data_IF_316436703709
#
_entry.id   IF_316436703709
#
_cell.length_a   1.000
_cell.length_b   1.000
_cell.length_c   1.000
_cell.angle_alpha   90.00
_cell.angle_beta   90.00
_cell.angle_gamma   90.00
#
_symmetry.space_group_name_H-M   'P 1'
#
loop_
_entity.id
_entity.type
_entity.pdbx_description
1 polymer ?
#
# COMPACT_ATOMS: atom_id res chain seq x y z
N UNK A 1 -38.50 -41.49 30.65
CA UNK A 1 -37.52 -41.08 30.31
C UNK A 1 -36.98 -39.56 31.09
N UNK A 2 -35.84 -39.71 31.73
CA UNK A 2 -35.30 -38.70 31.42
C UNK A 2 -34.08 -39.04 32.93
N UNK A 3 -33.81 -40.55 32.82
CA UNK A 3 -32.80 -41.44 32.92
C UNK A 3 -31.32 -40.76 32.23
N UNK A 4 -31.16 -39.35 32.02
CA UNK A 4 -30.03 -39.14 31.05
C UNK A 4 -28.76 -38.20 31.37
N UNK A 5 -28.96 -37.74 32.82
CA UNK A 5 -27.86 -36.72 33.19
C UNK A 5 -27.89 -37.03 35.05
N UNK A 6 -27.64 -38.07 35.26
CA UNK A 6 -27.29 -38.69 36.99
C UNK A 6 -25.91 -39.05 36.94
N UNK A 7 -24.76 -37.92 37.27
CA UNK A 7 -23.57 -38.42 37.26
C UNK A 7 -23.17 -38.85 38.83
N UNK A 8 -24.24 -39.56 39.57
CA UNK A 8 -23.58 -40.00 40.84
C UNK A 8 -23.28 -39.05 41.72
N UNK A 9 -23.71 -37.82 41.55
CA UNK A 9 -23.73 -36.37 42.43
C UNK A 9 -25.18 -36.09 42.88
N UNK A 10 -25.39 -36.75 44.42
CA UNK A 10 -26.37 -36.81 45.14
C UNK A 10 -26.15 -35.13 45.63
N UNK A 11 -27.62 -34.15 44.98
CA UNK A 11 -26.93 -32.30 46.04
C UNK A 11 -26.53 -33.17 47.56
N UNK A 12 -26.28 -32.66 48.20
CA UNK A 12 -25.86 -32.78 49.70
C UNK A 12 -26.38 -31.32 50.21
N UNK A 13 -27.02 -31.25 50.76
CA UNK A 13 -27.64 -30.39 51.96
C UNK A 13 -26.58 -30.09 52.99
N UNK A 14 -26.42 -28.50 52.29
CA UNK A 14 -25.23 -28.15 53.99
C UNK A 14 -25.56 -28.40 55.21
N UNK A 15 -26.52 -28.43 56.22
CA UNK A 15 -26.66 -29.32 56.93
C UNK A 15 -26.49 -30.69 56.77
N UNK A 16 -26.28 -31.75 55.66
CA UNK A 16 -26.25 -33.13 56.03
C UNK A 16 -24.49 -33.05 55.29
N UNK A 17 -23.63 -31.97 55.29
CA UNK A 17 -22.57 -31.38 54.83
C UNK A 17 -22.28 -31.21 56.04
N UNK A 18 -22.46 -30.46 57.05
CA UNK A 18 -21.83 -30.03 58.51
C UNK A 18 -22.24 -31.34 59.24
N UNK A 19 -23.07 -31.88 59.54
CA UNK A 19 -22.96 -33.34 59.82
C UNK A 19 -22.31 -34.25 60.28
N UNK A 20 -21.80 -34.76 58.64
CA UNK A 20 -20.89 -35.57 58.32
C UNK A 20 -19.10 -35.17 58.85
N UNK A 21 -19.21 -33.72 58.02
CA UNK A 21 -17.84 -33.38 58.15
C UNK A 21 -17.43 -32.43 58.89
N UNK A 22 -18.34 -31.48 60.09
CA UNK A 22 -18.10 -30.69 60.95
C UNK A 22 -17.71 -29.35 60.22
N UNK A 23 -17.50 -29.42 58.66
CA UNK A 23 -17.60 -27.84 58.25
C UNK A 23 -18.59 -27.47 58.00
N UNK A 24 -18.90 -25.93 57.63
CA UNK A 24 -19.90 -25.07 56.77
C UNK A 24 -19.07 -24.97 55.42
N UNK A 25 -19.98 -24.83 54.66
CA UNK A 25 -19.56 -24.66 53.28
C UNK A 25 -19.61 -23.05 53.01
N UNK A 26 -18.87 -22.57 53.53
CA UNK A 26 -18.85 -20.59 53.66
C UNK A 26 -17.42 -20.87 52.39
N UNK A 27 -17.24 -19.55 51.66
CA UNK A 27 -15.97 -19.50 51.29
C UNK A 27 -15.18 -19.55 52.44
N UNK A 28 -14.29 -20.58 52.56
CA UNK A 28 -13.11 -20.45 53.24
C UNK A 28 -12.20 -18.95 53.30
N UNK A 29 -11.81 -18.46 54.10
CA UNK A 29 -11.20 -17.12 54.36
C UNK A 29 -9.98 -16.99 53.36
N UNK A 30 -9.32 -18.43 53.67
CA UNK A 30 -8.36 -18.52 53.15
C UNK A 30 -8.33 -18.36 50.99
N UNK A 31 -9.45 -18.98 50.90
CA UNK A 31 -10.11 -19.11 49.06
C UNK A 31 -11.10 -17.53 48.65
N UNK A 32 -10.93 -16.85 49.82
CA UNK A 32 -11.83 -15.50 49.34
C UNK A 32 -10.40 -14.88 49.24
N UNK A 33 -9.41 -14.78 49.79
CA UNK A 33 -7.90 -14.26 50.19
C UNK A 33 -7.16 -14.38 48.76
N UNK A 34 -7.75 -15.93 48.26
CA UNK A 34 -6.82 -16.31 46.56
C UNK A 34 -7.38 -16.02 45.96
N UNK A 35 -8.33 -15.20 46.08
CA UNK A 35 -9.34 -15.12 44.88
C UNK A 35 -9.01 -13.08 45.01
N UNK A 36 -8.81 -13.23 45.88
CA UNK A 36 -8.86 -11.48 45.79
C UNK A 36 -7.41 -11.12 45.73
N UNK A 37 -6.20 -11.78 45.92
CA UNK A 37 -4.99 -11.83 45.41
C UNK A 37 -4.98 -12.02 43.90
N UNK A 38 -5.46 -13.27 43.54
CA UNK A 38 -5.63 -13.13 41.93
C UNK A 38 -6.13 -12.57 41.19
N UNK A 39 -7.37 -11.44 41.60
CA UNK A 39 -7.77 -10.04 41.09
C UNK A 39 -6.64 -9.25 41.29
N UNK A 40 -6.14 -9.33 42.30
CA UNK A 40 -4.52 -8.13 42.38
C UNK A 40 -3.38 -8.07 41.74
N UNK A 41 -3.03 -9.54 41.32
CA UNK A 41 -2.29 -10.38 40.30
C UNK A 41 -2.72 -9.49 38.56
N UNK A 42 -3.94 -10.06 38.63
CA UNK A 42 -4.86 -9.80 36.83
C UNK A 42 -4.97 -8.32 36.65
N UNK A 43 -4.87 -7.31 37.66
CA UNK A 43 -4.89 -6.31 37.82
C UNK A 43 -3.76 -5.36 37.25
N UNK A 44 -2.76 -6.11 37.90
CA UNK A 44 -0.92 -5.46 37.35
C UNK A 44 -0.19 -6.12 36.32
N UNK A 45 -0.50 -7.42 36.04
CA UNK A 45 -0.32 -8.05 34.66
C UNK A 45 -0.13 -7.36 33.36
N UNK A 46 -0.54 -5.67 33.38
CA UNK A 46 -0.46 -5.10 32.55
C UNK A 46 0.86 -3.89 33.12
N UNK A 47 1.98 -4.40 33.09
CA UNK A 47 2.63 -3.10 33.17
C UNK A 47 2.66 -1.71 32.60
N UNK A 48 2.40 -1.20 33.48
CA UNK A 48 2.29 0.35 32.79
C UNK A 48 3.84 0.44 32.12
N UNK A 49 5.06 0.11 32.38
CA UNK A 49 6.17 -0.07 31.50
C UNK A 49 6.02 -0.58 29.61
N UNK A 50 5.04 -1.76 29.76
CA UNK A 50 5.03 -2.23 28.57
C UNK A 50 3.43 -1.37 27.71
N UNK A 51 2.87 -0.82 28.21
CA UNK A 51 1.92 0.49 27.98
C UNK A 51 2.43 1.51 27.21
N UNK A 52 3.37 2.51 27.81
CA UNK A 52 4.43 3.40 27.90
C UNK A 52 5.68 2.51 26.52
N UNK A 53 5.77 1.97 26.31
CA UNK A 53 6.74 1.00 25.20
C UNK A 53 5.97 1.28 24.43
N UNK A 54 4.51 0.63 24.17
CA UNK A 54 3.53 0.28 23.51
C UNK A 54 3.20 1.55 22.51
N UNK A 55 3.05 2.92 23.37
CA UNK A 55 2.64 4.01 22.59
C UNK A 55 3.56 4.72 22.26
N UNK A 56 4.61 4.15 23.09
CA UNK A 56 6.55 5.18 22.07
C UNK A 56 6.60 4.37 20.59
N UNK A 57 6.18 3.15 20.82
CA UNK A 57 6.02 2.61 18.94
C UNK A 57 4.91 3.22 18.38
N UNK A 58 3.43 3.04 18.61
CA UNK A 58 2.80 4.18 18.07
C UNK A 58 3.06 5.10 17.46
N UNK A 59 3.72 6.13 18.30
CA UNK A 59 4.22 7.17 17.85
C UNK A 59 5.65 7.07 17.12
N UNK A 60 6.26 6.54 16.96
CA UNK A 60 7.63 6.23 15.66
C UNK A 60 6.23 5.77 14.89
N UNK A 61 5.89 4.93 14.83
CA UNK A 61 5.24 3.97 13.70
C UNK A 61 4.14 5.36 12.88
N UNK A 62 3.49 6.07 13.64
CA UNK A 62 2.37 7.37 13.21
C UNK A 62 3.88 8.61 12.56
N UNK A 63 5.13 8.72 13.11
CA UNK A 63 5.80 10.00 12.58
C UNK A 63 6.30 9.35 11.13
N UNK A 64 6.42 7.81 11.14
CA UNK A 64 7.35 7.19 9.87
C UNK A 64 6.06 7.24 8.61
N UNK A 65 5.12 6.79 9.52
CA UNK A 65 3.67 7.03 8.54
C UNK A 65 3.37 8.32 7.87
N UNK A 66 3.24 9.48 8.22
CA UNK A 66 3.47 10.63 8.00
C UNK A 66 4.68 11.01 7.08
N UNK A 67 5.38 10.60 7.48
CA UNK A 67 7.27 10.71 6.67
C UNK A 67 7.05 10.27 5.13
N UNK A 68 6.23 9.09 5.32
CA UNK A 68 6.08 8.35 4.44
C UNK A 68 5.24 8.62 3.14
N UNK A 69 3.72 9.18 3.84
CA UNK A 69 2.86 9.60 2.86
C UNK A 69 3.30 11.00 2.04
N UNK A 70 4.13 11.68 2.90
CA UNK A 70 4.56 12.69 2.33
C UNK A 70 5.48 12.73 0.56
N UNK A 71 6.55 11.91 1.38
CA UNK A 71 7.48 11.32 0.66
C UNK A 71 6.60 10.80 -1.10
N UNK A 72 5.61 10.04 -0.77
CA UNK A 72 4.64 9.36 -1.45
C UNK A 72 4.12 10.75 -2.15
N UNK A 73 3.59 11.73 -1.90
CA UNK A 73 2.85 12.82 -2.83
C UNK A 73 3.88 13.57 -3.51
N UNK A 74 4.85 13.83 -2.99
CA UNK A 74 6.33 14.72 -3.78
C UNK A 74 6.59 13.59 -5.24
N UNK A 75 6.47 12.13 -4.30
CA UNK A 75 7.22 11.31 -5.67
C UNK A 75 6.11 11.29 -6.82
N UNK A 76 4.84 11.10 -6.74
CA UNK A 76 3.23 11.61 -7.14
C UNK A 76 3.69 12.26 -8.28
N UNK A 77 3.94 13.71 -7.64
CA UNK A 77 4.09 14.88 -8.35
C UNK A 77 4.95 14.49 -9.47
N UNK A 78 6.47 14.26 -8.89
CA UNK A 78 7.73 13.88 -9.57
C UNK A 78 7.10 13.06 -10.95
N UNK A 79 6.53 12.33 -10.91
CA UNK A 79 5.68 10.97 -11.75
C UNK A 79 5.03 11.89 -12.96
N UNK A 80 4.12 12.50 -12.19
CA UNK A 80 3.21 13.27 -13.16
C UNK A 80 4.44 14.53 -14.13
N UNK A 81 5.25 15.28 -13.19
CA UNK A 81 5.69 15.92 -14.25
C UNK A 81 6.64 15.26 -15.55
N UNK A 82 7.34 14.36 -14.91
CA UNK A 82 7.56 13.23 -15.78
C UNK A 82 6.73 12.95 -16.88
N UNK A 83 6.20 12.61 -16.75
CA UNK A 83 5.36 12.39 -17.66
C UNK A 83 4.97 13.08 -18.93
N UNK A 84 4.55 14.24 -18.30
CA UNK A 84 4.27 15.67 -19.48
C UNK A 84 4.99 15.99 -19.90
N UNK A 85 6.46 15.86 -19.04
CA UNK A 85 7.93 16.62 -19.89
C UNK A 85 8.13 15.63 -21.18
N UNK A 86 7.96 13.98 -20.84
CA UNK A 86 8.47 13.34 -21.77
C UNK A 86 7.09 13.37 -23.31
N UNK A 87 6.31 13.12 -22.30
CA UNK A 87 4.64 14.00 -23.98
C UNK A 87 5.44 14.88 -24.67
N UNK A 88 5.88 15.76 -23.90
CA UNK A 88 6.07 16.91 -24.94
C UNK A 88 7.10 16.79 -25.33
N UNK A 89 8.45 16.41 -25.02
CA UNK A 89 9.51 16.21 -25.54
C UNK A 89 8.89 15.32 -27.03
N UNK A 90 8.10 14.37 -26.96
CA UNK A 90 7.50 13.62 -28.08
C UNK A 90 6.97 14.21 -29.12
N UNK A 91 5.73 14.92 -28.43
CA UNK A 91 4.80 15.82 -29.53
C UNK A 91 6.03 16.58 -30.37
N UNK A 92 7.03 17.76 -29.63
CA UNK A 92 8.19 18.36 -30.48
C UNK A 92 9.01 17.57 -31.72
N UNK A 93 9.61 16.30 -30.84
CA UNK A 93 10.03 15.34 -32.18
C UNK A 93 9.03 15.11 -33.46
N UNK A 94 8.05 15.05 -33.12
CA UNK A 94 6.68 14.69 -34.45
C UNK A 94 6.91 15.99 -34.96
N UNK A 95 6.57 17.07 -34.33
CA UNK A 95 6.54 18.80 -35.09
C UNK A 95 7.87 18.88 -35.83
N UNK A 96 9.06 18.10 -35.54
CA UNK A 96 10.10 18.74 -36.00
C UNK A 96 10.24 17.51 -37.33
N UNK A 97 10.19 16.18 -37.30
CA UNK A 97 9.86 15.41 -38.30
C UNK A 97 8.85 15.51 -39.74
N UNK A 98 7.71 16.10 -38.74
CA UNK A 98 6.34 16.95 -39.77
C UNK A 98 7.52 17.94 -40.31
N UNK A 99 8.07 19.18 -39.82
CA UNK A 99 8.50 20.16 -40.85
C UNK A 99 9.80 19.89 -41.73
N UNK A 100 10.46 18.58 -41.64
CA UNK A 100 11.09 17.90 -42.74
C UNK A 100 10.60 17.43 -43.87
N UNK A 101 9.56 16.20 -43.46
CA UNK A 101 8.86 15.45 -44.43
C UNK A 101 8.26 16.24 -45.32
N UNK A 102 7.36 17.39 -45.01
CA UNK A 102 5.98 17.95 -45.69
C UNK A 102 6.87 19.09 -46.71
N UNK A 103 8.21 19.55 -47.15
CA UNK A 103 8.47 20.27 -47.96
C UNK A 103 8.94 19.39 -49.06
N UNK A 104 9.04 18.44 -48.95
CA UNK A 104 9.38 17.12 -50.04
C UNK A 104 8.26 16.63 -50.74
N UNK A 105 7.37 16.40 -49.44
CA UNK A 105 5.77 16.16 -49.89
C UNK A 105 5.13 16.98 -50.96
N UNK A 106 5.08 18.57 -50.44
CA UNK A 106 4.78 19.18 -51.54
C UNK A 106 5.21 19.64 -52.59
N UNK A 107 6.51 19.47 -53.06
CA UNK A 107 7.27 19.35 -54.10
C UNK A 107 6.99 18.45 -54.96
N UNK A 108 6.71 17.00 -54.52
CA UNK A 108 6.15 16.28 -55.33
C UNK A 108 4.82 16.20 -55.91
N UNK A 109 3.83 16.82 -55.01
CA UNK A 109 2.61 17.27 -55.41
C UNK A 109 2.59 18.22 -56.06
N UNK A 110 3.27 19.08 -56.70
CA UNK A 110 2.69 20.46 -57.85
C UNK A 110 2.99 19.90 -59.26
N UNK A 111 3.49 18.83 -59.35
CA UNK A 111 3.57 18.45 -60.61
C UNK A 111 3.12 16.93 -60.64
N UNK A 112 1.45 17.36 -60.32
CA UNK A 112 0.82 15.95 -60.45
C UNK A 112 0.21 15.33 -61.88
N UNK A 113 0.18 16.23 -62.75
CA UNK A 113 -0.23 16.16 -64.19
C UNK A 113 1.06 15.59 -64.59
N UNK A 114 2.43 15.40 -64.31
CA UNK A 114 3.36 14.91 -65.19
C UNK A 114 3.95 13.63 -64.75
N UNK A 115 4.01 13.28 -65.76
CA UNK A 115 4.18 11.06 -65.73
C UNK A 115 6.10 11.23 -64.90
N UNK A 116 6.92 12.23 -65.05
CA UNK A 116 8.40 12.31 -64.89
C UNK A 116 8.58 13.54 -64.31
N UNK A 117 9.49 13.75 -63.26
CA UNK A 117 10.38 14.67 -62.45
C UNK A 117 11.59 14.64 -62.48
N UNK A 118 12.00 15.99 -62.87
CA UNK A 118 13.17 15.97 -63.00
C UNK A 118 14.12 16.48 -61.65
N UNK A 119 14.44 15.24 -60.66
CA UNK A 119 14.96 16.01 -59.54
C UNK A 119 16.39 15.95 -59.31
N UNK A 120 17.34 16.78 -59.84
CA UNK A 120 18.83 17.13 -59.79
C UNK A 120 19.47 16.73 -58.20
N UNK A 121 20.31 16.58 -57.71
CA UNK A 121 20.89 15.77 -56.51
C UNK A 121 19.78 15.08 -56.09
N UNK A 122 19.32 14.64 -56.26
CA UNK A 122 18.28 13.62 -55.43
C UNK A 122 18.81 13.19 -54.13
N UNK A 123 20.27 12.19 -54.42
CA UNK A 123 20.45 11.62 -53.08
C UNK A 123 21.08 12.09 -52.53
N UNK A 124 22.02 13.05 -52.15
CA UNK A 124 22.64 13.90 -51.46
C UNK A 124 21.26 14.61 -50.68
N UNK A 125 20.33 14.93 -51.20
CA UNK A 125 19.13 15.84 -50.85
C UNK A 125 18.56 14.76 -49.80
N UNK A 126 18.00 13.56 -49.90
CA UNK A 126 17.30 12.12 -49.96
C UNK A 126 18.09 12.33 -48.25
N UNK A 127 19.25 11.24 -48.66
CA UNK A 127 20.44 11.42 -47.54
C UNK A 127 20.10 12.38 -46.15
N UNK A 128 20.75 13.77 -46.91
CA UNK A 128 20.17 14.62 -45.64
C UNK A 128 19.17 14.78 -45.04
N UNK A 129 18.23 14.25 -45.22
CA UNK A 129 16.64 14.11 -44.84
C UNK A 129 16.69 13.25 -43.80
N UNK A 130 16.96 11.56 -44.32
CA UNK A 130 17.30 10.63 -43.80
C UNK A 130 18.42 10.81 -42.62
N UNK A 131 19.62 11.68 -42.32
CA UNK A 131 20.42 11.40 -41.41
C UNK A 131 19.70 12.67 -40.11
N UNK A 132 18.95 13.47 -41.00
CA UNK A 132 18.03 14.29 -39.71
C UNK A 132 17.17 13.65 -39.32
N UNK A 133 16.21 13.12 -39.62
CA UNK A 133 15.41 12.04 -38.55
C UNK A 133 15.77 11.43 -38.21
N UNK A 134 17.03 10.24 -38.61
CA UNK A 134 17.35 10.08 -37.57
C UNK A 134 17.79 10.14 -36.57
N UNK A 135 18.43 11.39 -36.53
CA UNK A 135 18.40 12.51 -35.52
C UNK A 135 17.84 12.52 -34.40
N UNK A 136 16.43 13.20 -35.01
CA UNK A 136 15.37 13.19 -34.11
C UNK A 136 14.89 12.17 -33.82
N UNK A 137 14.38 10.69 -34.33
CA UNK A 137 14.05 9.82 -33.42
C UNK A 137 14.95 8.99 -32.58
N UNK A 138 16.32 9.29 -32.79
CA UNK A 138 17.36 8.20 -31.69
C UNK A 138 16.94 8.82 -30.36
#
# INVERSE_FOLDING_TARGET
>A
MSDINDFGFTAVDQDELVSKTGETAAVNEEVAKQLKEVAKSSASSVSSAQVDGLESKIDLMSRNLSSALLALDDHKENLSLMDSKQELEYQDKIIEMKKLILPLLQNLMKNDEKEYIYWPNRKPIIQQQIDRIEKITK
#
